data_IF_986814002432
#
_entry.id   IF_986814002432
#
_cell.length_a   1.000
_cell.length_b   1.000
_cell.length_c   1.000
_cell.angle_alpha   90.00
_cell.angle_beta   90.00
_cell.angle_gamma   90.00
#
_symmetry.space_group_name_H-M   'P 1'
#
loop_
_entity.id
_entity.type
_entity.pdbx_description
1 polymer ?
#
# COMPACT_ATOMS: atom_id res chain seq x y z
N UNK A 1 -4.62 -3.09 6.47
CA UNK A 1 -4.34 -1.82 6.81
C UNK A 1 -3.47 -0.90 6.07
N UNK A 2 -2.28 -1.22 5.55
CA UNK A 2 -1.00 -0.25 4.58
C UNK A 2 -1.92 -0.21 2.90
N UNK A 3 -2.81 -1.08 2.69
CA UNK A 3 -3.70 -0.79 1.27
C UNK A 3 -4.61 0.01 1.69
N UNK A 4 -4.86 0.49 2.49
CA UNK A 4 -6.31 1.65 3.13
C UNK A 4 -5.32 2.96 3.34
N UNK A 5 -4.04 2.85 4.09
CA UNK A 5 -3.44 3.88 4.13
C UNK A 5 -2.91 4.47 2.71
N UNK A 6 -2.55 3.49 2.15
CA UNK A 6 -2.18 3.83 0.60
C UNK A 6 -3.18 4.33 -0.12
N UNK A 7 -4.51 3.92 -0.45
CA UNK A 7 -5.74 4.32 -0.34
C UNK A 7 -6.31 6.05 -0.62
N UNK A 8 -5.62 6.14 1.00
CA UNK A 8 -5.69 7.67 1.79
C UNK A 8 -4.81 8.67 1.34
N UNK A 9 -4.30 8.18 0.40
CA UNK A 9 -2.76 8.92 -0.02
C UNK A 9 -1.73 8.95 0.60
N UNK A 10 -1.24 8.49 1.48
CA UNK A 10 0.16 8.24 2.70
C UNK A 10 0.97 7.91 2.15
N UNK A 11 2.33 8.32 1.68
CA UNK A 11 3.41 7.95 1.15
C UNK A 11 4.62 6.64 1.78
N UNK A 12 4.97 6.29 2.04
CA UNK A 12 5.55 4.58 2.62
C UNK A 12 6.60 5.53 4.06
N UNK A 13 6.93 6.56 4.07
CA UNK A 13 6.76 7.10 4.86
C UNK A 13 5.91 7.57 6.19
N UNK A 14 4.86 8.14 5.80
CA UNK A 14 3.81 8.54 5.90
C UNK A 14 3.12 7.47 7.03
N UNK A 15 3.60 6.29 6.45
CA UNK A 15 2.56 4.86 6.78
C UNK A 15 3.53 3.82 7.63
N UNK A 16 5.05 4.33 7.33
CA UNK A 16 5.96 3.76 8.27
C UNK A 16 5.74 4.86 9.64
N UNK A 17 5.90 5.82 9.68
CA UNK A 17 5.11 6.75 10.59
C UNK A 17 4.42 6.48 11.78
N UNK A 18 2.81 6.21 10.89
CA UNK A 18 2.11 5.48 11.51
C UNK A 18 1.65 4.68 12.34
N UNK A 19 2.76 3.61 11.67
CA UNK A 19 2.74 2.26 12.18
C UNK A 19 4.01 2.21 13.25
N UNK A 20 4.74 3.19 13.21
CA UNK A 20 6.25 2.69 14.26
C UNK A 20 7.13 2.07 13.61
N UNK A 21 7.02 1.74 12.44
CA UNK A 21 8.55 0.92 11.74
C UNK A 21 9.15 1.20 10.87
N UNK A 22 10.23 0.74 10.04
CA UNK A 22 10.88 1.22 8.92
C UNK A 22 10.39 1.35 7.61
N UNK A 23 10.58 2.28 7.01
CA UNK A 23 10.24 2.82 5.82
C UNK A 23 10.63 1.56 4.86
N UNK A 24 11.38 1.16 5.19
CA UNK A 24 11.96 -0.71 4.11
C UNK A 24 11.01 -1.40 4.18
N UNK A 25 10.49 -1.75 5.74
CA UNK A 25 9.85 -2.74 5.93
C UNK A 25 8.35 -2.67 4.87
N UNK A 26 7.70 -0.72 4.86
CA UNK A 26 6.35 -0.88 4.31
C UNK A 26 6.85 -1.17 2.73
N UNK A 27 8.27 -0.30 2.58
CA UNK A 27 8.36 -1.01 0.66
C UNK A 27 8.37 -2.21 0.70
N UNK A 28 8.67 -3.41 1.45
CA UNK A 28 8.65 -4.45 1.57
C UNK A 28 6.96 -4.83 1.34
N UNK A 29 5.75 -4.44 2.34
CA UNK A 29 4.88 -4.75 2.32
C UNK A 29 4.06 -4.05 1.07
N UNK A 30 4.75 -3.19 0.25
CA UNK A 30 3.82 -2.61 -0.43
C UNK A 30 4.23 -3.51 -1.62
N UNK A 31 5.27 -4.05 -1.86
CA UNK A 31 5.68 -4.54 -3.15
C UNK A 31 5.21 -5.97 -3.22
N UNK A 32 5.46 -6.29 -2.32
CA UNK A 32 4.05 -8.03 -1.73
C UNK A 32 2.59 -7.42 -2.24
N UNK A 33 1.99 -5.97 -1.81
CA UNK A 33 0.42 -5.72 -1.89
C UNK A 33 0.74 -5.54 -3.76
N UNK A 34 1.39 -5.55 -4.29
CA UNK A 34 1.31 -5.34 -5.75
C UNK A 34 1.65 -6.74 -6.48
N UNK A 35 2.47 -7.39 -5.98
CA UNK A 35 2.31 -8.68 -6.76
C UNK A 35 0.82 -9.41 -5.77
N UNK A 36 0.32 -9.26 -4.83
CA UNK A 36 -0.62 -10.44 -4.78
C UNK A 36 -2.01 -9.66 -5.90
N UNK A 37 -1.87 -8.56 -5.88
CA UNK A 37 -2.56 -7.98 -6.68
C UNK A 37 -2.16 -7.97 -8.42
N UNK A 38 -1.31 -8.43 -8.62
CA UNK A 38 -1.16 -8.16 -10.00
C UNK A 38 -1.08 -6.81 -10.87
N UNK A 39 -0.47 -6.32 -9.97
CA UNK A 39 -0.22 -4.57 -9.94
C UNK A 39 1.23 -4.08 -10.50
N UNK A 40 1.60 -3.39 -11.16
CA UNK A 40 2.72 -2.71 -11.46
C UNK A 40 3.63 -1.51 -10.52
N UNK A 41 2.43 -1.18 -10.27
CA UNK A 41 2.41 0.14 -9.25
C UNK A 41 1.36 0.56 -8.17
N UNK A 42 1.45 1.62 -7.42
CA UNK A 42 0.74 1.66 -6.48
C UNK A 42 -0.58 2.39 -6.65
N UNK A 43 -0.86 3.31 -7.54
CA UNK A 43 -2.08 3.95 -8.32
C UNK A 43 -3.11 2.56 -8.75
N UNK A 44 -2.35 1.98 -9.10
CA UNK A 44 -2.72 0.81 -10.17
C UNK A 44 -3.26 -0.12 -9.06
N UNK A 45 -2.58 -0.41 -7.78
CA UNK A 45 -2.90 -1.19 -6.84
C UNK A 45 -4.42 -0.56 -5.68
N UNK A 46 -4.10 0.83 -5.47
CA UNK A 46 -5.40 2.00 -5.05
C UNK A 46 -6.88 1.41 -6.04
N UNK A 47 -6.90 1.90 -6.94
CA UNK A 47 -7.69 1.77 -8.00
C UNK A 47 -8.58 0.01 -7.59
N UNK A 48 -7.79 -0.66 -7.71
CA UNK A 48 -7.90 -2.51 -7.95
C UNK A 48 -8.23 -2.36 -6.59
N UNK A 49 -7.75 -2.09 -5.75
CA UNK A 49 -8.43 -2.13 -4.52
C UNK A 49 -10.04 -1.85 -4.10
N UNK A 50 -9.80 -0.24 -5.10
CA UNK A 50 -11.52 -0.24 -5.02
C UNK A 50 -12.30 -0.70 -6.10
N UNK A 51 -11.79 -1.48 -6.54
CA UNK A 51 -12.57 -2.13 -7.47
C UNK A 51 -13.10 -3.54 -6.87
N UNK A 52 -12.33 -4.13 -6.32
CA UNK A 52 -12.36 -5.73 -5.28
C UNK A 52 -13.17 -5.47 -3.83
N UNK A 53 -13.39 -3.75 -4.03
CA UNK A 53 -13.78 -3.71 -2.34
C UNK A 53 -13.36 -4.31 -1.24
N UNK A 54 -11.64 -4.11 -1.10
CA UNK A 54 -10.64 -4.35 -0.79
C UNK A 54 -10.15 -3.53 0.40
N UNK A 55 -10.83 -2.09 0.24
CA UNK A 55 -10.59 -0.50 1.26
C UNK A 55 -11.90 0.29 1.49
#
# INVERSE_FOLDING_TARGET
EILRLMASGFSNKEIANSLGVAEGTIKNHVSNILSKLGVRDRTRAVLKAFELQLV
#
